data_IF_305813831481
#
_entry.id   IF_305813831481
#
_cell.length_a   1.000
_cell.length_b   1.000
_cell.length_c   1.000
_cell.angle_alpha   90.00
_cell.angle_beta   90.00
_cell.angle_gamma   90.00
#
_symmetry.space_group_name_H-M   'P 1'
#
loop_
_entity.id
_entity.type
_entity.pdbx_description
1 polymer ?
#
# COMPACT_ATOMS: atom_id res chain seq x y z
N UNK A 1 0.57 28.25 -48.36
CA UNK A 1 -0.79 27.94 -48.17
C UNK A 1 -0.58 26.57 -48.16
N UNK A 2 -1.11 26.47 -47.01
CA UNK A 2 -0.96 24.92 -46.92
C UNK A 2 -2.56 24.15 -46.95
N UNK A 3 -2.96 23.53 -48.30
CA UNK A 3 -3.82 23.31 -48.57
C UNK A 3 -4.58 21.63 -48.15
N UNK A 4 -5.20 21.41 -46.87
CA UNK A 4 -5.83 20.27 -46.52
C UNK A 4 -6.68 19.85 -47.41
N UNK A 5 -6.41 18.95 -48.53
CA UNK A 5 -7.03 17.79 -49.21
C UNK A 5 -8.06 16.61 -48.13
N UNK A 6 -8.99 17.47 -47.32
CA UNK A 6 -9.84 16.66 -46.52
C UNK A 6 -10.53 15.40 -46.86
N UNK A 7 -9.98 14.36 -46.90
CA UNK A 7 -10.46 13.09 -46.85
C UNK A 7 -11.07 12.47 -45.76
N UNK A 8 -12.96 12.49 -45.90
CA UNK A 8 -13.42 12.57 -44.64
C UNK A 8 -13.95 11.04 -45.00
N UNK A 9 -12.80 9.93 -44.83
CA UNK A 9 -12.38 8.77 -44.24
C UNK A 9 -13.79 8.07 -42.75
N UNK A 10 -14.58 8.01 -43.29
CA UNK A 10 -15.87 7.91 -41.94
C UNK A 10 -15.29 6.59 -41.48
N UNK A 11 -14.75 6.27 -40.05
CA UNK A 11 -14.95 4.79 -39.61
C UNK A 11 -16.48 4.57 -39.07
N UNK A 12 -15.88 3.07 -39.93
CA UNK A 12 -17.39 1.98 -39.65
C UNK A 12 -17.66 1.88 -38.02
N UNK A 13 -18.93 1.57 -37.70
CA UNK A 13 -19.28 1.00 -36.21
C UNK A 13 -18.76 0.07 -36.40
N UNK A 14 -18.91 -1.30 -36.81
CA UNK A 14 -18.57 -2.60 -36.93
C UNK A 14 -16.91 -2.48 -36.36
N UNK A 15 -16.00 -1.56 -37.09
CA UNK A 15 -14.55 -1.34 -36.83
C UNK A 15 -14.21 -0.94 -35.61
N UNK A 16 -14.85 -0.04 -34.93
CA UNK A 16 -14.90 0.26 -33.03
C UNK A 16 -15.67 -1.03 -32.80
N UNK A 17 -17.00 -1.45 -32.93
CA UNK A 17 -17.31 -2.50 -32.05
C UNK A 17 -16.06 -3.69 -32.14
N UNK A 18 -15.48 -3.92 -32.89
CA UNK A 18 -14.66 -4.77 -32.96
C UNK A 18 -13.82 -4.61 -32.18
N UNK A 19 -12.83 -3.33 -31.92
CA UNK A 19 -11.72 -3.19 -31.20
C UNK A 19 -12.12 -3.42 -29.90
N UNK A 20 -13.49 -2.68 -29.52
CA UNK A 20 -14.13 -2.64 -27.78
C UNK A 20 -14.22 -4.35 -27.74
N UNK A 21 -14.29 -5.29 -28.51
CA UNK A 21 -14.68 -6.73 -28.11
C UNK A 21 -13.53 -7.21 -27.69
N UNK A 22 -12.45 -6.78 -28.45
CA UNK A 22 -11.07 -7.16 -28.25
C UNK A 22 -10.59 -6.81 -26.50
N UNK A 23 -10.73 -5.48 -26.52
CA UNK A 23 -10.50 -4.33 -25.52
C UNK A 23 -11.22 -5.09 -24.49
N UNK A 24 -12.41 -5.47 -24.45
CA UNK A 24 -13.01 -6.07 -23.02
C UNK A 24 -12.76 -7.57 -23.09
N UNK A 25 -12.46 -8.38 -23.71
CA UNK A 25 -12.02 -9.73 -23.68
C UNK A 25 -10.57 -9.98 -22.81
N UNK A 26 -10.07 -8.86 -23.34
CA UNK A 26 -8.72 -8.53 -22.75
C UNK A 26 -8.65 -8.06 -21.08
N UNK A 27 -9.00 -6.70 -21.09
CA UNK A 27 -10.23 -6.42 -19.81
C UNK A 27 -10.28 -7.45 -18.46
N UNK A 28 -11.20 -8.16 -19.50
CA UNK A 28 -11.49 -9.54 -18.65
C UNK A 28 -11.11 -10.23 -17.96
N UNK A 29 -9.98 -10.72 -18.19
CA UNK A 29 -8.55 -11.76 -18.12
C UNK A 29 -7.67 -10.81 -17.06
N UNK A 30 -7.68 -9.52 -18.07
CA UNK A 30 -6.15 -8.69 -16.76
C UNK A 30 -6.62 -8.36 -15.56
N UNK A 31 -7.68 -7.64 -15.30
CA UNK A 31 -8.70 -7.21 -14.54
C UNK A 31 -8.14 -8.05 -12.85
N UNK A 32 -8.54 -9.42 -12.98
CA UNK A 32 -8.64 -10.17 -11.48
C UNK A 32 -7.56 -10.67 -11.54
N UNK A 33 -6.59 -10.48 -12.31
CA UNK A 33 -5.07 -10.58 -12.06
C UNK A 33 -4.01 -9.98 -11.51
N UNK A 34 -4.54 -8.15 -11.71
CA UNK A 34 -4.16 -7.24 -11.05
C UNK A 34 -4.46 -6.94 -9.59
N UNK A 35 -5.85 -7.05 -9.66
CA UNK A 35 -6.48 -6.63 -8.41
C UNK A 35 -5.75 -8.42 -7.53
N UNK A 36 -5.75 -9.28 -7.44
CA UNK A 36 -4.43 -10.05 -6.56
C UNK A 36 -3.62 -9.32 -6.11
N UNK A 37 -2.56 -9.01 -7.47
CA UNK A 37 -1.59 -8.21 -7.22
C UNK A 37 -1.06 -7.18 -5.70
N UNK A 38 -2.35 -6.37 -6.21
CA UNK A 38 -2.77 -5.12 -5.41
C UNK A 38 -2.98 -5.45 -3.80
N UNK A 39 -3.79 -6.87 -4.13
CA UNK A 39 -4.37 -6.95 -2.31
C UNK A 39 -3.26 -7.51 -1.86
N UNK A 40 -2.22 -8.15 -2.11
CA UNK A 40 -0.55 -9.09 -1.66
C UNK A 40 -0.05 -7.89 -1.73
N UNK A 41 0.14 -7.04 -2.11
CA UNK A 41 1.54 -6.21 -2.11
C UNK A 41 0.79 -4.97 -0.76
N UNK A 42 -0.49 -4.52 -0.85
CA UNK A 42 -1.17 -4.20 0.17
C UNK A 42 -1.14 -4.71 1.81
N UNK A 43 -1.05 -5.77 1.78
CA UNK A 43 -0.77 -6.57 3.00
C UNK A 43 0.65 -6.97 3.58
N UNK A 44 1.25 -7.29 2.35
CA UNK A 44 3.14 -6.49 2.91
C UNK A 44 3.15 -5.23 3.23
N UNK A 45 3.02 -4.04 2.19
CA UNK A 45 3.18 -2.95 3.35
C UNK A 45 2.31 -2.74 3.91
N UNK A 46 1.27 -3.07 4.87
CA UNK A 46 1.08 -3.03 6.00
C UNK A 46 1.76 -3.87 7.12
N UNK A 47 1.92 -5.09 6.66
CA UNK A 47 2.96 -5.64 7.43
C UNK A 47 4.20 -4.60 7.87
N UNK A 48 4.94 -4.68 7.24
CA UNK A 48 6.02 -3.75 7.41
C UNK A 48 5.95 -2.44 8.07
N UNK A 49 4.87 -1.77 7.55
CA UNK A 49 4.78 -0.25 8.46
C UNK A 49 4.27 -0.85 9.97
N UNK A 50 3.78 -2.12 9.91
CA UNK A 50 3.21 -2.35 11.48
C UNK A 50 4.42 -2.74 12.44
N UNK A 51 5.54 -3.28 11.83
CA UNK A 51 6.50 -3.98 12.37
C UNK A 51 7.56 -2.55 12.82
N UNK A 52 7.31 -1.17 11.21
CA UNK A 52 8.44 -0.17 11.58
C UNK A 52 7.41 0.45 12.57
N UNK A 53 6.13 0.52 12.73
CA UNK A 53 5.73 1.66 14.32
C UNK A 53 6.11 0.72 15.53
N UNK A 54 6.20 -0.63 15.76
CA UNK A 54 6.34 -0.92 16.79
C UNK A 54 7.59 -1.13 17.29
N UNK A 55 8.51 -0.68 16.22
CA UNK A 55 9.98 -0.53 16.52
C UNK A 55 10.43 0.68 16.99
N UNK A 56 10.03 2.03 16.33
CA UNK A 56 9.67 3.00 16.68
C UNK A 56 8.86 3.86 17.92
N UNK A 57 8.08 2.69 18.06
CA UNK A 57 6.93 3.36 19.28
C UNK A 57 8.02 2.70 20.70
N UNK A 58 8.59 1.05 20.54
CA UNK A 58 9.51 0.80 21.70
C UNK A 58 10.88 1.77 22.03
N UNK A 59 11.11 2.02 20.90
CA UNK A 59 12.53 3.37 21.41
C UNK A 59 11.64 4.21 22.25
N UNK A 60 10.78 4.84 21.39
CA UNK A 60 9.96 5.88 22.27
C UNK A 60 9.99 6.03 24.00
N UNK A 61 9.18 4.48 24.12
CA UNK A 61 9.03 4.39 25.37
C UNK A 61 10.26 4.04 26.23
N UNK A 62 11.28 3.35 25.85
CA UNK A 62 12.50 3.35 25.98
C UNK A 62 13.71 4.84 26.54
N UNK A 63 13.16 5.33 25.49
CA UNK A 63 13.87 6.54 25.32
C UNK A 63 13.52 7.70 26.16
N UNK A 64 11.69 7.69 26.65
CA UNK A 64 11.00 8.32 27.44
C UNK A 64 11.62 7.90 29.17
N UNK A 65 11.67 6.37 29.34
CA UNK A 65 11.36 5.78 30.48
C UNK A 65 9.76 5.47 30.76
N UNK A 66 8.96 5.51 29.90
CA UNK A 66 7.57 5.16 30.10
C UNK A 66 7.08 4.09 29.89
N UNK A 67 5.94 3.22 30.65
CA UNK A 67 5.38 2.29 30.03
C UNK A 67 4.31 2.65 29.24
N UNK A 68 3.80 1.67 28.02
CA UNK A 68 2.84 1.49 27.24
C UNK A 68 1.47 1.48 28.31
N UNK A 69 0.47 2.27 27.10
CA UNK A 69 -0.90 3.15 27.59
C UNK A 69 -1.52 2.84 26.03
N UNK A 70 -2.60 2.77 26.17
CA UNK A 70 -3.59 2.47 25.14
C UNK A 70 -3.48 4.23 24.61
N UNK A 71 -3.79 5.10 25.90
CA UNK A 71 -4.05 6.80 25.34
C UNK A 71 -2.72 7.58 24.93
N UNK A 72 -1.78 6.60 25.27
CA UNK A 72 0.34 7.42 24.87
C UNK A 72 0.18 6.53 23.37
N UNK A 73 -0.43 5.01 23.19
CA UNK A 73 -0.66 4.52 21.61
C UNK A 73 -1.08 5.13 21.02
N UNK A 74 -2.63 5.53 21.21
CA UNK A 74 -3.51 6.24 20.52
C UNK A 74 -2.66 8.17 19.74
N UNK A 75 -1.98 8.63 21.18
CA UNK A 75 -1.83 9.90 20.56
C UNK A 75 0.03 10.09 20.11
N UNK A 76 0.54 8.38 20.15
CA UNK A 76 1.52 8.65 19.12
C UNK A 76 1.33 8.22 17.59
N UNK A 77 -0.05 7.40 17.35
CA UNK A 77 -0.81 7.10 16.08
C UNK A 77 -1.48 8.05 15.64
N UNK A 78 -2.01 9.33 16.14
CA UNK A 78 -2.37 10.64 16.00
C UNK A 78 -0.86 11.26 15.44
N UNK A 79 0.31 11.51 15.89
CA UNK A 79 1.62 12.13 15.53
C UNK A 79 2.20 11.76 14.32
N UNK A 80 2.43 10.20 14.23
CA UNK A 80 3.16 9.66 13.13
C UNK A 80 2.56 8.03 12.36
N UNK A 81 1.31 7.99 12.73
CA UNK A 81 -0.24 7.16 11.95
C UNK A 81 -0.63 7.13 10.84
N UNK A 82 0.29 8.34 10.14
CA UNK A 82 -0.92 8.48 8.57
C UNK A 82 -0.27 7.51 7.48
N UNK A 83 -1.18 6.62 6.94
CA UNK A 83 -0.73 5.87 6.26
C UNK A 83 -0.07 4.28 6.12
N UNK A 84 -0.39 4.05 7.78
CA UNK A 84 0.23 2.54 8.11
C UNK A 84 -0.70 1.69 7.40
N UNK A 85 -2.05 1.52 7.04
CA UNK A 85 -2.47 0.49 6.46
C UNK A 85 -3.51 0.99 4.84
N UNK A 86 -3.20 0.34 3.88
CA UNK A 86 -3.30 0.92 2.82
C UNK A 86 -5.33 0.54 2.42
N UNK A 87 -5.84 -0.17 3.41
CA UNK A 87 -7.00 -0.48 3.78
C UNK A 87 -7.25 0.37 4.62
N UNK A 88 -7.31 1.36 5.06
CA UNK A 88 -7.69 1.60 6.28
C UNK A 88 -8.03 1.33 7.68
N UNK A 89 -7.05 0.00 7.88
CA UNK A 89 -7.67 -0.62 8.78
C UNK A 89 -7.49 -0.63 9.72
N UNK A 90 -7.81 -0.43 11.40
CA UNK A 90 -7.48 0.05 12.46
C UNK A 90 -5.89 -0.80 13.48
N UNK A 91 -5.38 0.23 13.68
CA UNK A 91 -4.13 -0.11 14.36
C UNK A 91 -3.97 -0.07 16.27
N UNK A 92 -3.66 -1.22 16.12
CA UNK A 92 -3.69 -1.35 18.49
C UNK A 92 -2.19 -2.04 18.91
N UNK A 93 -2.15 -1.56 19.22
CA UNK A 93 -0.56 -2.41 20.77
C UNK A 93 -1.48 -3.14 21.49
N UNK A 94 -1.00 -4.60 21.26
CA UNK A 94 -1.36 -5.34 22.02
C UNK A 94 -0.18 -6.16 22.42
N UNK A 95 0.13 -6.56 23.78
CA UNK A 95 0.70 -7.72 24.53
C UNK A 95 2.26 -7.30 23.80
N UNK A 96 3.09 -6.31 23.22
CA UNK A 96 4.16 -5.59 23.15
C UNK A 96 4.31 -5.35 21.23
N UNK A 97 2.88 -6.02 20.58
CA UNK A 97 3.27 -6.24 18.91
C UNK A 97 1.89 -5.18 18.40
N UNK A 98 2.35 -4.42 17.25
CA UNK A 98 1.28 -3.59 16.37
C UNK A 98 0.73 -4.57 15.83
N UNK A 99 -0.76 -4.62 15.49
CA UNK A 99 -1.77 -5.45 14.98
C UNK A 99 -2.69 -4.24 14.12
N UNK A 100 -3.19 -4.73 13.41
CA UNK A 100 -3.82 -3.96 12.42
C UNK A 100 -5.47 -5.22 12.53
N UNK A 101 -6.35 -4.73 12.02
CA UNK A 101 -7.84 -5.37 12.28
C UNK A 101 -7.93 -6.05 10.74
N UNK A 102 -7.37 -5.86 9.57
CA UNK A 102 -7.32 -5.97 8.43
C UNK A 102 -6.71 -6.80 7.82
N UNK A 103 -5.59 -6.70 7.90
CA UNK A 103 -4.16 -7.59 8.05
C UNK A 103 -3.89 -8.50 8.70
N UNK A 104 -3.49 -9.94 8.49
CA UNK A 104 -3.14 -10.75 9.60
C UNK A 104 -1.39 -10.52 9.55
N UNK A 105 -0.40 -10.71 11.40
CA UNK A 105 0.87 -10.53 10.95
C UNK A 105 1.47 -11.94 10.30
N UNK A 106 1.94 -12.12 9.32
CA UNK A 106 2.49 -13.03 8.81
C UNK A 106 4.16 -13.37 9.37
N UNK A 107 4.58 -14.11 10.57
CA UNK A 107 5.53 -14.47 11.13
C UNK A 107 6.78 -14.40 10.62
N UNK A 108 7.12 -14.92 9.25
CA UNK A 108 7.75 -15.14 8.36
C UNK A 108 8.88 -13.56 8.00
N UNK A 109 9.52 -13.20 8.88
CA UNK A 109 10.53 -12.50 8.54
C UNK A 109 11.67 -11.92 9.41
N UNK A 110 11.71 -13.16 10.98
CA UNK A 110 12.98 -12.66 11.14
C UNK A 110 13.93 -13.46 10.74
N UNK A 111 14.25 -13.18 9.48
CA UNK A 111 15.37 -13.67 8.99
C UNK A 111 16.42 -12.20 8.79
N UNK A 112 17.71 -12.08 9.25
CA UNK A 112 18.59 -10.95 9.86
C UNK A 112 18.75 -10.62 8.09
N UNK A 113 18.05 -9.43 7.44
CA UNK A 113 19.40 -8.95 6.45
C UNK A 113 19.32 -7.54 7.55
N UNK A 114 20.50 -7.10 7.81
CA UNK A 114 21.77 -6.33 7.80
C UNK A 114 22.16 -6.04 6.32
N UNK A 115 21.09 -5.40 5.36
CA UNK A 115 21.63 -4.50 4.23
C UNK A 115 20.60 -3.26 4.20
N UNK A 116 21.72 -1.89 4.28
CA UNK A 116 21.88 -1.13 4.23
C UNK A 116 21.02 0.16 3.27
N UNK A 117 20.02 0.45 3.00
CA UNK A 117 20.16 1.63 1.61
C UNK A 117 18.64 2.10 2.18
N UNK A 118 18.71 3.41 1.77
CA UNK A 118 17.89 4.43 1.80
C UNK A 118 17.42 5.30 3.08
N UNK A 119 18.42 5.76 4.61
CA UNK A 119 18.39 6.90 4.93
C UNK A 119 18.22 8.43 4.30
N UNK A 120 16.76 8.15 4.53
CA UNK A 120 16.63 9.97 3.47
C UNK A 120 16.93 11.17 4.61
N UNK A 121 18.11 12.18 3.87
CA UNK A 121 18.64 13.01 4.71
C UNK A 121 17.16 14.01 4.83
N UNK A 122 17.08 13.98 6.37
CA UNK A 122 16.37 15.26 6.73
C UNK A 122 16.97 16.67 6.19
N UNK A 123 16.80 17.71 6.31
CA UNK A 123 17.42 19.12 5.68
C UNK A 123 17.10 19.66 6.89
#
# INVERSE_FOLDING_TARGET
>A
MFKYMGSNKGITLIEVLAVIVILGILAAVAVPSVMGLIENSKEEVCNVNMVRLERMYETELALKGIEHSEAKFSQYLQEYGEDICPDDGEISYVDGVVQCSVHSRTEEETEDEDEDDGGVPFF
#
